data_IF_843636783875
#
_entry.id   IF_843636783875
#
_cell.length_a   1.000
_cell.length_b   1.000
_cell.length_c   1.000
_cell.angle_alpha   90.00
_cell.angle_beta   90.00
_cell.angle_gamma   90.00
#
_symmetry.space_group_name_H-M   'P 1'
#
loop_
_entity.id
_entity.type
_entity.pdbx_description
1 polymer ?
#
# COMPACT_ATOMS: atom_id res chain seq x y z
N UNK A 1 10.99 -1.57 -37.57
CA UNK A 1 9.11 -1.03 -37.25
C UNK A 1 8.98 -2.29 -36.18
N UNK A 2 8.79 -1.45 -34.58
CA UNK A 2 8.57 -2.00 -33.72
C UNK A 2 7.00 -2.34 -33.16
N UNK A 3 6.60 -3.66 -33.17
CA UNK A 3 5.65 -4.20 -33.33
C UNK A 3 5.04 -3.22 -31.69
N UNK A 4 3.73 -2.12 -32.41
CA UNK A 4 3.09 -1.74 -31.31
C UNK A 4 2.32 -2.79 -30.88
N UNK A 5 2.91 -3.19 -29.32
CA UNK A 5 2.46 -4.43 -28.50
C UNK A 5 1.25 -3.26 -27.61
N UNK A 6 0.07 -3.99 -28.50
CA UNK A 6 -1.84 -3.86 -28.15
C UNK A 6 -1.71 -4.51 -26.51
N UNK A 7 -2.63 -3.70 -25.97
CA UNK A 7 -2.84 -4.30 -24.43
C UNK A 7 -4.18 -5.20 -24.30
N UNK A 8 -3.40 -6.38 -25.21
CA UNK A 8 -3.40 -7.83 -25.31
C UNK A 8 -3.03 -8.72 -23.56
N UNK A 9 -4.17 -8.98 -23.30
CA UNK A 9 -3.62 -9.87 -21.88
C UNK A 9 -2.50 -10.45 -21.65
N UNK A 10 -2.35 -11.42 -22.69
CA UNK A 10 -0.82 -12.07 -23.08
C UNK A 10 0.46 -11.45 -22.94
N UNK A 11 0.51 -10.04 -23.55
CA UNK A 11 1.66 -9.22 -23.50
C UNK A 11 1.70 -8.82 -22.09
N UNK A 12 0.56 -8.53 -21.61
CA UNK A 12 0.90 -7.95 -19.85
C UNK A 12 1.00 -8.81 -18.66
N UNK A 13 0.60 -10.15 -19.32
CA UNK A 13 0.92 -11.44 -18.41
C UNK A 13 2.65 -11.35 -17.99
N UNK A 14 3.25 -11.76 -18.99
CA UNK A 14 4.50 -11.65 -19.14
C UNK A 14 5.57 -10.36 -18.04
N UNK A 15 4.95 -9.19 -18.45
CA UNK A 15 4.97 -8.04 -17.21
C UNK A 15 4.55 -7.94 -16.13
N UNK A 16 3.64 -8.72 -15.94
CA UNK A 16 2.85 -9.02 -14.24
C UNK A 16 4.32 -10.50 -13.87
N UNK A 17 4.21 -11.13 -14.79
CA UNK A 17 5.50 -11.96 -14.12
C UNK A 17 6.47 -11.85 -13.36
N UNK A 18 7.29 -10.81 -14.15
CA UNK A 18 8.62 -10.13 -13.71
C UNK A 18 8.50 -9.46 -12.27
N UNK A 19 7.20 -9.02 -11.70
CA UNK A 19 7.01 -8.42 -10.33
C UNK A 19 7.26 -9.86 -9.26
N UNK A 20 6.90 -10.65 -9.49
CA UNK A 20 6.61 -12.01 -8.67
C UNK A 20 8.08 -12.44 -8.34
N UNK A 21 9.05 -12.25 -7.11
CA UNK A 21 10.17 -13.02 -6.95
C UNK A 21 10.19 -14.04 -6.98
N UNK A 22 10.87 -15.01 -6.83
CA UNK A 22 11.31 -16.43 -6.53
C UNK A 22 11.37 -16.53 -5.53
N UNK A 23 11.00 -17.24 -4.49
CA UNK A 23 10.51 -18.65 -4.90
C UNK A 23 8.53 -18.63 -5.13
N UNK A 24 8.34 -17.44 -5.25
CA UNK A 24 6.82 -17.15 -5.65
C UNK A 24 6.80 -17.07 -7.03
N UNK A 25 5.20 -17.87 -7.46
CA UNK A 25 4.89 -17.86 -8.93
C UNK A 25 3.63 -16.77 -8.62
N UNK A 26 3.57 -16.04 -10.21
CA UNK A 26 2.07 -15.38 -10.36
C UNK A 26 0.93 -16.44 -10.51
N UNK A 27 -0.39 -16.34 -9.91
CA UNK A 27 -1.39 -16.94 -10.30
C UNK A 27 -1.88 -15.69 -11.59
N UNK A 28 -1.91 -16.76 -12.89
CA UNK A 28 -2.88 -15.57 -14.28
C UNK A 28 -4.08 -15.36 -13.98
N UNK A 29 -4.92 -16.08 -12.82
CA UNK A 29 -5.93 -15.36 -12.63
C UNK A 29 -6.65 -14.37 -11.92
N UNK A 30 -5.00 -13.95 -11.17
CA UNK A 30 -5.08 -12.84 -10.53
C UNK A 30 -4.12 -11.60 -11.04
N UNK A 31 -4.21 -11.95 -12.22
CA UNK A 31 -3.86 -10.76 -13.07
C UNK A 31 -5.07 -9.54 -13.51
N UNK A 32 -4.65 -8.29 -12.92
CA UNK A 32 -6.21 -7.79 -12.84
C UNK A 32 -5.77 -6.15 -13.60
N UNK A 33 -6.22 -5.96 -14.78
CA UNK A 33 -5.91 -5.05 -15.67
C UNK A 33 -6.90 -4.12 -16.05
N UNK A 34 -7.70 -3.88 -15.21
CA UNK A 34 -8.97 -2.80 -15.18
C UNK A 34 -10.31 -2.82 -14.29
N UNK A 35 -11.04 -1.51 -13.92
CA UNK A 35 -11.41 -1.79 -13.05
C UNK A 35 -12.11 -2.71 -13.16
N UNK A 36 -13.11 -2.97 -14.10
CA UNK A 36 -13.91 -4.13 -14.41
C UNK A 36 -13.54 -5.59 -13.70
N UNK A 37 -12.13 -6.00 -14.31
CA UNK A 37 -11.89 -7.09 -13.80
C UNK A 37 -11.28 -7.00 -12.35
N UNK A 38 -11.11 -5.89 -11.48
CA UNK A 38 -11.01 -5.87 -10.51
C UNK A 38 -12.49 -6.40 -9.02
N UNK A 39 -13.91 -5.75 -10.43
CA UNK A 39 -15.35 -5.96 -9.50
C UNK A 39 -15.19 -7.85 -10.02
N UNK A 40 -15.00 -8.29 -11.24
CA UNK A 40 -15.10 -9.95 -11.19
C UNK A 40 -13.85 -10.25 -10.16
N UNK A 41 -12.75 -9.86 -9.44
CA UNK A 41 -11.76 -10.51 -9.10
C UNK A 41 -12.51 -10.63 -7.27
N UNK A 42 -14.01 -9.85 -7.29
CA UNK A 42 -14.36 -10.14 -5.99
C UNK A 42 -15.06 -11.63 -5.80
N UNK A 43 -15.15 -11.89 -7.01
CA UNK A 43 -16.07 -13.41 -7.61
C UNK A 43 -14.72 -14.59 -7.18
N UNK A 44 -13.54 -14.31 -7.54
CA UNK A 44 -12.60 -15.35 -7.58
C UNK A 44 -12.17 -15.95 -6.12
N UNK A 45 -12.04 -17.25 -5.89
CA UNK A 45 -12.57 -18.54 -5.05
C UNK A 45 -10.89 -17.85 -3.87
N UNK A 46 -10.19 -17.10 -4.46
CA UNK A 46 -9.00 -17.02 -3.51
C UNK A 46 -8.62 -16.04 -2.76
N UNK A 47 -9.92 -14.51 -3.94
CA UNK A 47 -9.63 -13.35 -3.16
C UNK A 47 -11.19 -13.20 -1.75
N UNK A 48 -12.20 -13.99 -2.19
CA UNK A 48 -13.56 -14.67 -1.56
C UNK A 48 -13.07 -15.11 -0.18
N UNK A 49 -12.42 -16.26 -0.03
CA UNK A 49 -11.41 -16.73 1.30
C UNK A 49 -10.32 -15.90 1.72
N UNK A 50 -9.64 -15.05 0.95
CA UNK A 50 -8.63 -14.19 2.13
C UNK A 50 -9.35 -12.99 2.06
N UNK A 51 -10.75 -12.23 1.87
CA UNK A 51 -11.62 -11.20 2.40
C UNK A 51 -12.55 -12.02 3.38
N UNK A 52 -13.00 -13.12 3.39
CA UNK A 52 -13.47 -13.82 4.30
C UNK A 52 -12.30 -13.77 5.83
N UNK A 53 -11.35 -14.26 5.50
CA UNK A 53 -10.75 -14.43 6.57
C UNK A 53 -9.86 -13.21 7.57
N UNK A 54 -9.63 -12.35 6.35
CA UNK A 54 -9.23 -10.89 6.98
C UNK A 54 -10.80 -9.99 7.64
N UNK A 55 -12.09 -10.03 7.40
CA UNK A 55 -13.09 -9.95 7.34
C UNK A 55 -13.37 -10.50 9.63
N UNK A 56 -13.19 -12.28 9.30
CA UNK A 56 -13.76 -12.54 10.34
C UNK A 56 -13.01 -13.27 11.09
N UNK A 57 -11.91 -14.07 10.10
CA UNK A 57 -10.98 -14.79 11.54
C UNK A 57 -9.58 -14.08 11.67
N UNK A 58 -9.45 -13.62 11.26
CA UNK A 58 -7.58 -12.65 11.50
C UNK A 58 -8.17 -12.50 12.82
N UNK A 59 -7.12 -12.26 13.61
CA UNK A 59 -6.93 -11.54 15.13
C UNK A 59 -5.72 -11.34 15.37
N UNK A 60 -5.07 -10.02 15.77
CA UNK A 60 -3.69 -9.73 16.29
C UNK A 60 -3.25 -10.92 17.25
N UNK A 61 -1.95 -11.48 17.51
CA UNK A 61 -1.38 -11.81 18.36
C UNK A 61 -1.94 -10.63 19.76
N UNK A 62 -2.53 -11.29 20.86
CA UNK A 62 -2.59 -11.12 22.63
C UNK A 62 -1.28 -9.94 22.73
N UNK A 63 -1.49 -8.94 23.71
CA UNK A 63 -0.93 -7.84 23.73
C UNK A 63 -0.46 -8.45 25.00
N UNK A 64 1.14 -8.94 25.10
CA UNK A 64 1.62 -8.67 26.32
C UNK A 64 1.11 -8.12 27.61
N UNK A 65 1.15 -8.62 29.00
CA UNK A 65 0.74 -7.12 30.46
C UNK A 65 2.10 -6.17 30.22
N UNK A 66 1.92 -5.11 30.38
CA UNK A 66 2.55 -4.08 30.22
C UNK A 66 3.22 -3.52 29.07
N UNK A 67 3.17 -4.26 27.82
CA UNK A 67 2.98 -3.49 26.41
C UNK A 67 1.78 -2.75 25.70
N UNK A 68 2.24 -1.90 24.56
CA UNK A 68 1.35 -1.60 23.84
C UNK A 68 1.45 -2.12 22.14
N UNK A 69 0.49 -2.49 21.87
CA UNK A 69 0.31 -2.75 20.29
C UNK A 69 -0.21 -1.59 19.66
N UNK A 70 0.98 -1.57 18.59
CA UNK A 70 0.33 -0.75 17.37
C UNK A 70 0.61 -1.06 16.59
N UNK A 71 -0.98 -0.77 15.14
CA UNK A 71 -0.57 -1.18 13.86
C UNK A 71 -0.36 -0.17 12.73
N UNK A 72 0.37 -0.43 12.23
CA UNK A 72 1.03 0.36 10.73
C UNK A 72 0.80 -0.13 9.66
N UNK A 73 -0.24 0.72 9.26
CA UNK A 73 -1.00 0.35 7.73
C UNK A 73 0.18 0.80 6.87
N UNK A 74 0.41 0.40 5.43
CA UNK A 74 1.33 0.97 4.59
C UNK A 74 1.09 0.24 3.29
N UNK A 75 1.16 0.96 2.05
CA UNK A 75 0.79 0.90 1.00
C UNK A 75 1.54 -0.75 0.28
N UNK A 76 0.72 -1.03 -0.60
CA UNK A 76 1.37 -2.52 -1.12
C UNK A 76 2.07 -1.92 -2.67
N UNK A 77 3.06 -2.26 -3.02
CA UNK A 77 3.74 -2.20 -3.96
C UNK A 77 3.94 -2.84 -5.40
N UNK A 78 4.68 -2.24 -6.02
CA UNK A 78 4.29 -3.01 -7.46
C UNK A 78 5.26 -4.72 -7.35
N UNK A 79 6.12 -4.53 -6.30
CA UNK A 79 7.17 -5.96 -6.64
C UNK A 79 6.84 -6.90 -5.59
N UNK A 80 6.14 -7.84 -5.35
CA UNK A 80 6.15 -8.89 -4.53
C UNK A 80 6.57 -10.31 -4.22
N UNK A 81 7.63 -10.33 -3.15
CA UNK A 81 6.61 -10.34 -1.57
C UNK A 81 7.38 -8.34 -1.70
N UNK A 82 6.06 -8.09 -1.08
CA UNK A 82 6.18 -6.40 -0.60
C UNK A 82 7.32 -5.73 0.22
N UNK A 83 8.00 -6.67 1.01
CA UNK A 83 9.15 -6.79 1.29
C UNK A 83 10.48 -6.64 0.27
N UNK A 84 10.47 -6.37 -0.28
CA UNK A 84 11.97 -6.72 -1.61
C UNK A 84 11.50 -5.40 -2.25
N UNK A 85 10.40 -4.55 -2.46
CA UNK A 85 10.66 -2.77 -2.87
C UNK A 85 11.52 -2.17 -1.79
N UNK A 86 11.80 -1.36 -2.57
CA UNK A 86 12.68 -0.09 -2.39
C UNK A 86 12.16 0.48 -1.15
N UNK A 87 10.83 0.88 -1.25
CA UNK A 87 9.79 1.85 -0.21
C UNK A 87 9.69 0.72 0.75
N UNK A 88 9.53 -0.43 0.72
CA UNK A 88 9.20 -1.37 2.19
C UNK A 88 10.34 -1.81 2.88
N UNK A 89 11.43 -1.37 2.22
CA UNK A 89 13.00 -1.97 2.44
C UNK A 89 13.13 -0.41 3.03
N UNK A 90 12.87 0.93 2.40
CA UNK A 90 13.39 1.92 3.01
C UNK A 90 12.86 2.14 4.79
N UNK A 91 11.18 1.65 5.01
CA UNK A 91 10.33 1.77 6.19
C UNK A 91 11.37 0.67 6.83
N UNK A 92 11.73 -0.33 6.73
CA UNK A 92 11.99 -1.41 7.69
C UNK A 92 13.20 -0.75 8.01
N UNK A 93 14.50 -0.53 7.05
CA UNK A 93 15.76 -0.42 7.70
C UNK A 93 15.55 1.15 8.55
N UNK A 94 14.34 2.15 8.08
CA UNK A 94 14.50 2.97 9.13
C UNK A 94 13.83 2.54 10.62
N UNK A 95 13.02 1.71 10.43
CA UNK A 95 12.80 1.15 11.81
C UNK A 95 14.02 0.72 12.52
N UNK A 96 14.37 -0.04 11.84
CA UNK A 96 15.85 -1.32 12.56
C UNK A 96 16.83 -0.06 12.97
N UNK A 97 17.48 0.92 11.88
CA UNK A 97 18.46 1.76 12.34
C UNK A 97 17.77 2.66 13.75
N UNK A 98 16.51 2.72 14.22
CA UNK A 98 16.16 3.35 15.17
C UNK A 98 15.84 2.54 16.93
N UNK A 99 16.39 1.30 16.70
CA UNK A 99 16.20 0.46 17.70
C UNK A 99 15.61 -0.38 17.69
N UNK A 100 14.02 -0.65 16.35
CA UNK A 100 13.13 -1.77 16.22
C UNK A 100 14.03 -3.04 16.15
N UNK A 101 13.60 -4.15 16.74
CA UNK A 101 14.22 -5.54 16.62
C UNK A 101 12.62 -6.62 16.41
N UNK A 102 12.77 -7.65 15.63
CA UNK A 102 11.88 -8.82 14.94
C UNK A 102 11.58 -9.58 16.33
N UNK A 103 10.64 -9.66 16.20
CA UNK A 103 10.04 -10.83 17.32
C UNK A 103 9.55 -12.01 16.29
N UNK A 104 9.93 -13.06 17.09
CA UNK A 104 9.86 -14.70 16.27
C UNK A 104 10.58 -14.99 15.63
N UNK A 105 11.04 -16.08 14.53
CA UNK A 105 11.15 -16.66 13.15
C UNK A 105 10.65 -16.10 12.48
N UNK A 106 11.76 -15.90 11.34
CA UNK A 106 11.28 -15.17 9.99
C UNK A 106 10.93 -16.31 8.92
N UNK A 107 9.85 -16.17 8.36
CA UNK A 107 9.48 -17.32 7.34
C UNK A 107 9.97 -17.20 5.82
N UNK A 108 10.33 -16.38 5.91
CA UNK A 108 11.11 -15.24 4.70
C UNK A 108 12.08 -16.19 4.06
N UNK A 109 11.65 -16.82 2.90
CA UNK A 109 12.84 -17.56 1.77
C UNK A 109 13.92 -16.87 1.61
N UNK A 110 15.02 -18.02 2.32
CA UNK A 110 16.24 -17.67 2.00
C UNK A 110 16.51 -16.91 0.42
N UNK A 111 16.08 -17.45 -0.52
CA UNK A 111 16.26 -17.11 -2.21
C UNK A 111 15.98 -15.46 -2.28
N UNK A 112 15.09 -14.96 -1.48
CA UNK A 112 15.25 -13.09 -1.03
C UNK A 112 16.31 -13.03 -0.57
N UNK A 113 17.62 -13.31 -0.13
CA UNK A 113 18.46 -12.54 0.26
C UNK A 113 19.12 -12.44 -0.96
N UNK A 114 19.27 -12.44 -1.62
CA UNK A 114 20.13 -11.96 -2.87
C UNK A 114 19.33 -10.14 -3.56
N UNK A 115 18.10 -9.90 -2.64
CA UNK A 115 17.66 -8.71 -2.48
C UNK A 115 18.24 -8.03 -1.96
N UNK A 116 18.77 -8.29 -0.91
CA UNK A 116 19.46 -7.06 0.40
C UNK A 116 20.65 -6.72 -0.05
N UNK A 117 20.55 -5.48 -0.37
CA UNK A 117 21.67 -4.31 -0.81
C UNK A 117 22.72 -3.83 0.59
N UNK A 118 23.79 -3.63 0.06
CA UNK A 118 24.51 -3.26 1.39
C UNK A 118 24.65 -2.67 2.31
N UNK A 119 23.95 -1.68 2.01
CA UNK A 119 23.21 -1.23 3.37
C UNK A 119 21.81 -1.56 4.04
N UNK A 120 21.46 -2.38 3.77
CA UNK A 120 20.08 -3.44 3.93
C UNK A 120 20.57 -4.38 5.53
N UNK A 121 19.56 -3.87 6.43
CA UNK A 121 20.03 -4.54 7.66
C UNK A 121 19.63 -5.93 6.87
N UNK A 122 19.78 -7.24 8.22
CA UNK A 122 19.83 -8.62 7.58
C UNK A 122 18.74 -9.13 7.94
N UNK A 123 17.66 -8.03 8.66
CA UNK A 123 16.44 -8.51 9.03
C UNK A 123 15.64 -7.99 7.94
N UNK A 124 15.43 -7.31 7.16
CA UNK A 124 15.06 -6.36 6.28
C UNK A 124 13.82 -7.23 5.83
N UNK A 125 13.54 -8.50 5.84
CA UNK A 125 12.69 -9.26 5.32
C UNK A 125 11.64 -10.22 6.36
N UNK A 126 12.36 -9.87 7.51
CA UNK A 126 11.44 -10.43 8.62
C UNK A 126 10.23 -9.93 8.36
N UNK A 127 8.98 -10.70 7.89
CA UNK A 127 7.72 -10.46 8.52
C UNK A 127 6.51 -10.50 9.76
N UNK A 128 7.49 -10.74 10.49
CA UNK A 128 7.14 -10.75 11.94
C UNK A 128 6.46 -9.44 12.77
N UNK A 129 5.84 -9.48 13.58
CA UNK A 129 5.97 -7.83 14.76
C UNK A 129 7.36 -7.31 14.97
N UNK A 130 7.70 -6.43 15.14
CA UNK A 130 8.95 -5.36 15.53
C UNK A 130 8.52 -5.03 17.01
N UNK A 131 9.51 -5.00 17.96
CA UNK A 131 9.68 -4.50 19.18
C UNK A 131 10.81 -3.53 19.63
N UNK A 132 10.21 -2.74 20.67
CA UNK A 132 10.84 -1.43 21.02
C UNK A 132 10.89 -0.75 22.39
N UNK A 133 11.51 -0.96 23.54
CA UNK A 133 11.09 -1.19 24.66
C UNK A 133 8.94 -1.10 24.91
N UNK A 134 8.56 -0.39 25.30
CA UNK A 134 7.32 -1.43 25.52
C UNK A 134 6.20 -1.01 24.66
N UNK A 135 6.69 -0.94 23.18
CA UNK A 135 5.49 -1.16 22.25
C UNK A 135 6.06 -2.52 21.22
N UNK A 136 5.39 -2.78 20.73
CA UNK A 136 4.97 -3.91 19.68
C UNK A 136 4.53 -3.30 18.43
N UNK A 137 4.96 -3.63 17.29
CA UNK A 137 4.05 -2.48 16.02
C UNK A 137 3.99 -4.15 14.84
N UNK A 138 2.79 -4.14 14.59
CA UNK A 138 2.80 -4.75 13.52
C UNK A 138 2.18 -4.06 12.17
N UNK A 139 2.95 -4.51 11.06
CA UNK A 139 2.80 -3.75 9.56
C UNK A 139 2.04 -4.72 9.25
N UNK A 140 0.90 -3.52 8.72
CA UNK A 140 -0.36 -4.07 8.08
C UNK A 140 -0.21 -3.83 6.11
N UNK A 141 -0.24 -4.20 5.36
CA UNK A 141 -0.28 -3.44 4.37
C UNK A 141 -1.93 -3.89 3.79
N UNK A 142 -2.06 -2.43 3.29
CA UNK A 142 -3.30 -2.07 2.47
C UNK A 142 -3.19 -2.22 0.87
N UNK A 143 -3.96 -3.21 0.25
CA UNK A 143 -4.16 -3.38 -1.13
C UNK A 143 -4.92 -3.61 -1.77
N UNK A 144 -5.51 -4.17 -2.83
CA UNK A 144 -6.50 -4.53 -4.18
C UNK A 144 -5.72 -5.33 -4.16
N UNK A 145 -6.70 -6.34 -4.87
CA UNK A 145 -7.90 -6.71 -4.13
C UNK A 145 -8.27 -6.84 -3.14
N UNK A 146 -7.18 -7.50 -2.29
CA UNK A 146 -6.71 -8.25 -0.72
C UNK A 146 -7.54 -7.06 0.39
N UNK A 147 -7.79 -5.93 0.39
CA UNK A 147 -8.20 -5.27 1.34
C UNK A 147 -6.74 -4.95 2.16
N UNK A 148 -6.60 -5.85 3.41
CA UNK A 148 -5.55 -5.48 4.37
C UNK A 148 -4.56 -7.24 4.08
N UNK A 149 -3.68 -7.53 4.39
CA UNK A 149 -1.99 -7.67 4.74
C UNK A 149 -1.75 -7.98 5.77
N UNK A 150 -1.96 -8.28 6.85
CA UNK A 150 -0.88 -8.27 7.85
C UNK A 150 0.36 -9.09 7.47
N UNK A 151 1.31 -8.44 7.50
CA UNK A 151 2.74 -8.86 7.56
C UNK A 151 3.33 -10.30 7.58
N UNK A 152 2.60 -10.93 8.88
CA UNK A 152 2.81 -12.62 9.08
C UNK A 152 2.17 -13.25 8.15
N UNK A 153 1.40 -12.80 7.13
CA UNK A 153 0.64 -13.68 6.39
C UNK A 153 1.05 -13.18 4.74
N UNK A 154 2.55 -12.61 4.63
CA UNK A 154 2.77 -11.92 3.77
C UNK A 154 3.16 -12.82 2.48
N UNK A 155 4.17 -13.76 3.09
CA UNK A 155 4.79 -15.10 2.48
C UNK A 155 3.38 -16.16 2.17
N UNK A 156 3.06 -16.72 3.19
CA UNK A 156 2.43 -17.82 3.43
C UNK A 156 1.03 -17.19 4.58
N UNK A 157 0.24 -18.35 3.78
CA UNK A 157 -1.24 -18.46 4.55
C UNK A 157 -1.80 -19.95 4.57
N UNK A 158 -2.17 -20.25 5.08
CA UNK A 158 -2.63 -21.83 5.44
C UNK A 158 -1.74 -22.67 4.98
N UNK A 159 -0.36 -22.70 5.19
CA UNK A 159 1.00 -23.66 4.62
C UNK A 159 0.71 -23.82 3.21
N UNK A 160 0.23 -22.27 2.37
CA UNK A 160 0.51 -22.34 1.20
C UNK A 160 1.29 -20.62 0.69
N UNK A 161 1.63 -20.28 -0.60
CA UNK A 161 2.22 -19.40 -0.95
C UNK A 161 0.50 -18.34 -0.73
N UNK A 162 1.24 -17.35 -0.04
CA UNK A 162 0.08 -16.28 0.01
C UNK A 162 -0.41 -15.77 -0.98
N UNK A 163 -1.76 -15.68 -1.30
CA UNK A 163 -2.39 -14.45 -2.41
C UNK A 163 -1.77 -13.18 -2.42
N UNK A 164 -0.66 -12.30 -1.71
CA UNK A 164 -0.13 -11.39 -1.30
C UNK A 164 1.10 -11.21 -2.05
N UNK A 165 1.47 -12.64 -2.81
CA UNK A 165 2.88 -12.81 -3.02
C UNK A 165 2.44 -13.09 -4.96
N UNK A 166 0.94 -13.82 -5.19
CA UNK A 166 0.53 -14.22 -6.48
C UNK A 166 -0.23 -13.62 -7.25
N UNK A 167 -0.31 -11.94 -7.26
CA UNK A 167 -1.36 -11.39 -8.11
C UNK A 167 -0.34 -10.05 -8.76
N UNK A 168 -0.88 -9.51 -9.84
CA UNK A 168 -1.21 -8.61 -10.14
C UNK A 168 -1.75 -7.22 -10.44
N UNK A 169 -2.04 -6.30 -9.52
CA UNK A 169 -3.47 -5.46 -10.37
C UNK A 169 -2.77 -3.97 -10.00
N UNK A 170 -2.52 -3.57 -11.54
CA UNK A 170 -2.85 -2.13 -11.71
C UNK A 170 -3.91 -2.06 -12.04
N UNK A 171 -5.03 -1.93 -11.86
CA UNK A 171 -6.22 -1.98 -12.77
C UNK A 171 -7.53 -0.72 -11.75
N UNK A 172 -6.92 -0.50 -10.81
CA UNK A 172 -7.28 0.88 -10.19
C UNK A 172 -6.63 2.05 -10.62
N UNK A 173 -5.60 1.98 -10.71
CA UNK A 173 -4.38 3.65 -10.95
C UNK A 173 -4.39 4.27 -12.43
N UNK A 174 -6.07 5.08 -12.30
CA UNK A 174 -6.15 5.85 -13.50
C UNK A 174 -5.13 6.46 -13.87
N UNK A 175 -4.29 7.16 -13.50
CA UNK A 175 -2.99 8.21 -13.39
C UNK A 175 -1.72 7.12 -14.37
N UNK A 176 -1.89 5.95 -14.85
CA UNK A 176 -1.54 5.65 -15.53
C UNK A 176 -1.44 5.48 -16.87
N UNK A 177 -3.09 5.54 -17.06
CA UNK A 177 -3.79 5.54 -18.73
C UNK A 177 -3.28 4.17 -19.23
N UNK A 178 -2.75 2.91 -18.64
CA UNK A 178 -2.83 1.14 -18.99
C UNK A 178 -4.06 0.59 -18.08
N UNK A 179 -4.36 1.17 -17.13
CA UNK A 179 -5.65 0.61 -16.33
C UNK A 179 -6.83 0.13 -17.00
N UNK A 180 -6.84 -0.23 -17.99
CA UNK A 180 -7.98 -0.59 -19.12
C UNK A 180 -7.72 -2.15 -19.49
N UNK A 181 -8.80 -2.62 -19.84
CA UNK A 181 -8.59 -4.11 -20.35
C UNK A 181 -9.94 -3.64 -22.23
N UNK A 182 -8.95 -3.37 -23.24
CA UNK A 182 -9.39 -2.85 -24.65
C UNK A 182 -9.99 -4.14 -25.15
N UNK A 183 -9.83 -5.80 -24.87
CA UNK A 183 -10.09 -6.57 -25.03
C UNK A 183 -11.39 -7.27 -24.57
N UNK A 184 -11.97 -6.40 -23.37
CA UNK A 184 -13.39 -6.81 -22.89
C UNK A 184 -14.58 -6.21 -24.20
N UNK A 185 -15.27 -6.66 -24.16
CA UNK A 185 -16.87 -6.30 -24.67
C UNK A 185 -17.49 -5.25 -23.68
N UNK A 186 -17.16 -4.81 -22.70
CA UNK A 186 -17.77 -3.80 -21.51
C UNK A 186 -16.88 -2.55 -21.60
N UNK A 187 -15.75 -2.61 -22.17
CA UNK A 187 -14.82 -1.68 -22.26
C UNK A 187 -15.22 -0.28 -22.82
N UNK A 188 -15.17 0.45 -22.15
CA UNK A 188 -15.96 1.91 -22.81
C UNK A 188 -14.74 3.04 -22.48
N UNK A 189 -13.03 2.77 -22.20
CA UNK A 189 -12.22 3.58 -22.57
C UNK A 189 -11.68 4.19 -23.77
N UNK A 190 -11.17 5.08 -23.60
CA UNK A 190 -11.13 5.83 -25.09
C UNK A 190 -9.13 5.81 -25.15
N UNK A 191 -9.02 5.65 -26.47
CA UNK A 191 -7.47 5.68 -26.35
C UNK A 191 -7.31 7.28 -27.09
N UNK A 192 -6.10 8.15 -25.81
CA UNK A 192 -6.10 9.55 -25.81
C UNK A 192 -4.51 9.63 -27.06
N UNK A 193 -3.89 8.70 -26.45
CA UNK A 193 -2.76 9.00 -27.80
C UNK A 193 -1.52 7.38 -27.21
N UNK A 194 -0.84 6.84 -28.27
CA UNK A 194 0.36 6.00 -28.08
C UNK A 194 -0.83 4.48 -27.07
N UNK A 195 0.11 4.13 -26.17
CA UNK A 195 -0.39 3.37 -25.02
C UNK A 195 -1.58 4.06 -23.72
N UNK A 196 -1.64 5.17 -23.85
CA UNK A 196 -2.23 6.47 -22.64
C UNK A 196 -4.16 5.99 -23.20
N UNK A 197 -4.88 5.80 -22.45
CA UNK A 197 -6.56 5.38 -22.23
C UNK A 197 -6.81 6.60 -21.18
N UNK A 198 -8.36 6.83 -21.73
CA UNK A 198 -9.02 7.60 -20.38
C UNK A 198 -10.09 6.78 -20.45
N UNK A 199 -10.27 6.25 -18.72
CA UNK A 199 -11.64 5.43 -18.40
C UNK A 199 -12.64 6.27 -18.79
N UNK A 200 -13.47 4.96 -19.77
CA UNK A 200 -14.94 5.66 -20.02
C UNK A 200 -15.61 5.72 -18.78
N UNK A 201 -17.23 5.25 -19.27
CA UNK A 201 -18.47 5.22 -18.22
C UNK A 201 -18.14 3.55 -17.54
N UNK A 202 -18.00 2.55 -18.02
CA UNK A 202 -18.11 1.57 -17.07
C UNK A 202 -16.48 1.19 -16.67
N UNK A 203 -15.38 1.32 -17.01
CA UNK A 203 -14.21 1.52 -15.96
C UNK A 203 -14.78 2.11 -14.66
N UNK A 204 -15.44 3.90 -15.02
CA UNK A 204 -15.32 4.73 -13.66
C UNK A 204 -16.64 3.97 -13.02
N UNK A 205 -17.84 3.69 -13.22
CA UNK A 205 -18.67 2.76 -12.75
C UNK A 205 -18.09 1.26 -12.27
N UNK A 206 -16.87 0.32 -12.71
CA UNK A 206 -16.77 -0.37 -12.00
C UNK A 206 -15.28 -0.52 -10.89
N UNK A 207 -14.63 1.06 -11.11
CA UNK A 207 -13.81 1.53 -10.17
C UNK A 207 -14.78 2.00 -8.70
N UNK A 208 -16.21 2.88 -9.12
CA UNK A 208 -16.55 3.02 -7.43
C UNK A 208 -17.29 2.08 -6.72
N UNK A 209 -17.42 1.04 -7.60
CA UNK A 209 -17.80 -0.41 -6.84
C UNK A 209 -16.78 -1.41 -6.19
N UNK A 210 -15.62 -1.53 -6.80
CA UNK A 210 -14.67 -1.96 -6.30
C UNK A 210 -14.03 -1.15 -4.93
N UNK A 211 -13.71 0.35 -5.41
CA UNK A 211 -13.16 1.29 -3.93
C UNK A 211 -14.10 1.19 -3.38
N UNK A 212 -15.71 1.37 -3.41
CA UNK A 212 -16.53 1.33 -2.22
C UNK A 212 -16.60 -0.35 -1.15
N UNK A 213 -16.53 -1.35 -1.91
CA UNK A 213 -16.44 -2.58 -1.61
C UNK A 213 -15.24 -2.76 -0.89
N UNK A 214 -13.58 -2.63 -0.78
CA UNK A 214 -12.79 -2.53 -0.58
C UNK A 214 -12.35 -1.54 0.90
N UNK A 215 -13.41 -0.83 0.87
CA UNK A 215 -13.59 0.25 2.08
C UNK A 215 -14.54 -0.33 2.97
N UNK A 216 -15.53 -1.04 2.80
CA UNK A 216 -16.55 -2.00 3.43
C UNK A 216 -15.37 -3.30 4.26
N UNK A 217 -14.72 -3.82 3.19
CA UNK A 217 -13.71 -4.78 3.69
C UNK A 217 -12.48 -3.82 4.62
N UNK A 218 -12.02 -3.02 4.56
CA UNK A 218 -11.21 -2.13 5.83
C UNK A 218 -11.67 -2.05 6.61
N UNK A 219 -13.19 -1.42 6.46
CA UNK A 219 -14.13 -0.56 7.74
C UNK A 219 -14.23 -1.57 8.91
N UNK A 220 -14.81 -3.04 8.20
CA UNK A 220 -15.12 -4.16 8.68
C UNK A 220 -14.30 -4.85 9.36
N UNK A 221 -12.86 -5.04 9.29
CA UNK A 221 -12.10 -5.84 9.52
C UNK A 221 -11.76 -4.94 10.74
N UNK A 222 -11.10 -3.04 10.30
CA UNK A 222 -10.28 -2.42 11.21
C UNK A 222 -11.29 -2.10 12.63
N UNK A 223 -12.23 -2.16 12.38
CA UNK A 223 -13.38 -1.81 13.70
C UNK A 223 -13.96 -3.55 14.54
N UNK A 224 -13.24 -4.22 13.88
CA UNK A 224 -13.07 -5.74 14.86
C UNK A 224 -11.89 -5.67 14.98
N UNK A 225 -11.12 -5.34 14.69
CA UNK A 225 -9.55 -5.62 15.62
C UNK A 225 -9.06 -4.44 16.25
N UNK A 226 -9.27 -2.95 16.32
CA UNK A 226 -8.78 -1.88 16.67
C UNK A 226 -8.91 -1.84 18.50
N UNK A 227 -9.58 -3.03 18.84
CA UNK A 227 -9.24 -3.46 20.29
C UNK A 227 -8.21 -3.58 20.78
N UNK A 228 -7.53 -4.22 19.81
CA UNK A 228 -6.57 -5.20 19.79
C UNK A 228 -4.69 -4.64 20.13
N UNK A 229 -5.43 -2.73 19.47
CA UNK A 229 -4.41 -1.86 19.15
C UNK A 229 -4.32 -0.60 20.26
N UNK A 230 -3.49 -0.60 20.99
CA UNK A 230 -3.31 0.96 21.35
C UNK A 230 -3.41 2.12 20.56
N UNK A 231 -2.94 1.92 19.18
CA UNK A 231 -3.45 2.96 18.28
C UNK A 231 -3.32 2.31 16.36
N UNK A 232 -4.03 3.00 15.87
CA UNK A 232 -3.74 2.50 14.30
C UNK A 232 -3.57 3.78 13.65
N UNK A 233 -2.24 3.36 12.53
CA UNK A 233 -1.23 4.67 11.89
C UNK A 233 -1.19 3.91 10.32
N UNK A 234 -1.90 5.00 9.66
CA UNK A 234 -1.79 4.76 7.71
C UNK A 234 -0.61 5.47 7.06
N UNK A 235 0.86 4.93 7.12
CA UNK A 235 1.70 5.77 6.41
C UNK A 235 1.77 5.12 4.86
N UNK A 236 0.34 6.23 4.23
CA UNK A 236 0.51 6.15 3.01
C UNK A 236 0.25 7.67 2.17
N UNK A 237 0.60 8.16 1.00
CA UNK A 237 1.34 9.52 0.89
C UNK A 237 0.09 9.20 0.06
N UNK A 238 -0.36 11.06 -0.06
CA UNK A 238 -1.31 11.77 -0.70
C UNK A 238 -1.29 11.70 -2.38
N UNK A 239 -2.36 11.08 -2.83
CA UNK A 239 -1.98 10.80 -4.49
C UNK A 239 -1.94 9.33 -4.61
N UNK A 240 -2.28 8.36 -3.75
CA UNK A 240 -2.25 7.24 -3.57
C UNK A 240 -3.33 7.02 -3.92
N UNK A 241 -4.14 5.70 -4.70
CA UNK A 241 -5.87 5.25 -4.52
C UNK A 241 -5.75 4.66 -2.99
N UNK A 242 -4.57 3.90 -2.34
CA UNK A 242 -4.61 3.13 -0.87
C UNK A 242 -5.41 4.86 -0.22
N UNK A 243 -4.69 5.76 0.22
CA UNK A 243 -5.19 6.92 1.02
C UNK A 243 -6.49 7.29 0.31
N UNK A 244 -7.03 7.59 -0.27
CA UNK A 244 -8.72 7.37 -0.93
C UNK A 244 -9.49 6.30 0.12
N UNK A 245 -9.20 5.12 -0.03
CA UNK A 245 -9.67 4.28 0.69
C UNK A 245 -10.09 4.54 2.54
N UNK A 246 -8.87 5.11 2.78
CA UNK A 246 -8.88 5.88 4.49
C UNK A 246 -9.50 6.90 4.46
N UNK A 247 -9.54 7.69 4.01
CA UNK A 247 -9.64 9.19 3.91
C UNK A 247 -11.41 9.63 4.30
N UNK A 248 -11.40 10.31 5.13
CA UNK A 248 -13.25 11.12 5.10
C UNK A 248 -13.28 11.67 4.37
N UNK A 249 -14.59 12.57 3.94
CA UNK A 249 -14.85 13.90 3.07
C UNK A 249 -14.19 14.82 3.50
N UNK A 250 -13.71 15.23 5.07
CA UNK A 250 -12.85 16.60 5.26
C UNK A 250 -11.67 15.77 4.64
N UNK A 251 -10.94 14.70 5.01
CA UNK A 251 -9.45 14.95 4.64
C UNK A 251 -9.47 15.12 2.89
N UNK A 252 -9.92 14.44 2.07
CA UNK A 252 -10.55 14.17 1.01
C UNK A 252 -10.26 16.10 0.53
N UNK A 253 -11.50 16.69 0.98
CA UNK A 253 -11.30 18.08 0.20
C UNK A 253 -10.11 18.77 0.75
N UNK A 254 -9.23 18.67 1.69
CA UNK A 254 -8.49 19.23 1.98
C UNK A 254 -6.82 18.40 1.08
N UNK A 255 -7.18 17.59 0.69
CA UNK A 255 -6.04 16.94 -0.27
C UNK A 255 -6.65 17.04 -1.86
N UNK A 256 -7.36 17.41 -1.81
CA UNK A 256 -8.15 17.18 -3.18
C UNK A 256 -8.13 15.82 -3.79
N UNK A 257 -8.52 14.96 -3.09
CA UNK A 257 -8.84 13.96 -3.34
C UNK A 257 -10.78 13.38 -4.19
N UNK A 258 -10.69 13.18 -5.43
CA UNK A 258 -12.10 12.78 -5.89
C UNK A 258 -13.49 12.44 -4.46
N UNK A 259 -14.52 12.89 -4.47
CA UNK A 259 -15.39 12.20 -3.65
C UNK A 259 -16.35 11.86 -4.13
N UNK A 260 -16.72 11.78 -5.33
CA UNK A 260 -17.37 11.15 -6.67
C UNK A 260 -16.63 10.77 -7.84
N UNK A 261 -17.42 10.48 -8.72
CA UNK A 261 -17.26 9.92 -10.08
C UNK A 261 -18.70 10.07 -10.90
N UNK A 262 -18.79 9.96 -12.21
CA UNK A 262 -19.82 10.06 -13.17
C UNK A 262 -19.48 8.74 -13.84
N UNK A 263 -20.63 8.00 -13.38
CA UNK A 263 -21.11 6.68 -13.32
C UNK A 263 -21.88 6.38 -14.48
N UNK A 264 -22.59 5.46 -15.06
CA UNK A 264 -23.92 5.07 -15.78
C UNK A 264 -24.81 5.06 -14.46
N UNK A 265 -24.84 5.19 -13.36
CA UNK A 265 -26.17 5.00 -12.82
C UNK A 265 -25.82 6.25 -12.47
N UNK A 266 -25.67 7.30 -12.88
CA UNK A 266 -25.07 9.25 -12.77
C UNK A 266 -23.83 9.48 -11.75
N UNK A 267 -24.46 10.27 -10.99
CA UNK A 267 -22.93 11.01 -10.14
C UNK A 267 -23.23 9.95 -8.42
N UNK A 268 -21.84 8.77 -8.26
CA UNK A 268 -21.96 8.41 -7.06
C UNK A 268 -20.93 8.71 -6.51
N UNK A 269 -21.26 8.43 -5.27
CA UNK A 269 -19.92 9.20 -4.18
C UNK A 269 -18.89 7.86 -3.98
N UNK A 270 -17.50 8.07 -3.24
CA UNK A 270 -16.68 7.29 -3.01
C UNK A 270 -16.65 7.96 -1.71
N UNK A 271 -16.34 6.33 -0.67
CA UNK A 271 -16.47 6.56 0.74
C UNK A 271 -14.88 6.24 0.97
N UNK A 272 -14.61 6.61 2.54
CA UNK A 272 -13.63 6.27 3.39
C UNK A 272 -13.85 5.30 4.45
N UNK A 273 -12.65 4.87 4.75
CA UNK A 273 -12.93 4.04 6.66
C UNK A 273 -13.30 5.37 7.45
N UNK A 274 -12.81 6.12 7.51
CA UNK A 274 -13.15 7.32 8.09
C UNK A 274 -14.36 8.09 8.21
N UNK A 275 -15.35 7.99 7.53
CA UNK A 275 -16.00 8.35 6.84
C UNK A 275 -17.48 7.17 7.78
N UNK A 276 -17.19 5.90 7.82
CA UNK A 276 -17.90 5.29 8.76
C UNK A 276 -17.56 4.92 10.31
N UNK A 277 -16.08 5.37 10.41
CA UNK A 277 -15.34 5.01 11.65
C UNK A 277 -14.41 6.07 12.26
N UNK A 278 -14.72 7.67 12.39
CA UNK A 278 -14.41 8.58 12.97
C UNK A 278 -13.38 8.39 13.68
N UNK A 279 -11.80 9.06 13.70
CA UNK A 279 -10.95 8.28 14.71
C UNK A 279 -10.12 6.70 14.81
N UNK A 280 -10.48 6.32 13.46
CA UNK A 280 -10.32 4.82 13.48
C UNK A 280 -9.20 4.57 13.76
N UNK A 281 -8.27 5.37 12.93
CA UNK A 281 -6.53 5.30 12.99
C UNK A 281 -6.37 6.81 12.08
N UNK A 282 -5.10 7.19 12.45
CA UNK A 282 -4.22 8.27 12.14
C UNK A 282 -3.58 8.07 10.55
N UNK A 283 -4.35 8.89 9.40
CA UNK A 283 -3.36 9.47 8.06
C UNK A 283 -2.70 10.00 8.10
N UNK A 284 -1.18 9.16 8.06
CA UNK A 284 0.36 9.71 7.52
C UNK A 284 0.50 9.82 5.98
N UNK A 285 1.87 10.77 5.67
CA UNK A 285 1.90 11.91 6.29
C UNK A 285 0.96 12.83 5.91
N UNK A 286 1.01 13.95 6.60
CA UNK A 286 0.21 15.32 6.35
C UNK A 286 0.44 15.96 4.90
N UNK A 287 0.18 16.88 4.27
CA UNK A 287 0.53 17.70 3.31
C UNK A 287 0.95 18.40 3.58
N UNK A 288 1.31 19.22 4.93
CA UNK A 288 2.38 19.77 5.80
C UNK A 288 3.70 19.21 6.08
N UNK A 289 3.40 17.91 6.51
CA UNK A 289 4.50 17.28 7.18
C UNK A 289 5.30 16.68 5.46
N UNK A 290 4.53 16.98 4.34
CA UNK A 290 5.30 16.47 2.93
C UNK A 290 5.53 17.69 2.30
N UNK A 291 4.97 18.75 2.35
CA UNK A 291 5.80 19.85 2.29
C UNK A 291 7.08 20.81 3.38
N UNK A 292 7.18 20.09 4.42
CA UNK A 292 8.03 19.78 5.51
C UNK A 292 9.22 19.09 4.34
N UNK A 293 9.01 18.30 3.65
CA UNK A 293 9.80 16.80 4.22
C UNK A 293 10.57 17.48 2.20
N UNK A 294 9.66 18.18 1.62
CA UNK A 294 10.68 19.45 0.51
C UNK A 294 11.57 19.87 0.57
N UNK A 295 11.20 20.68 1.89
CA UNK A 295 12.20 21.49 2.05
C UNK A 295 13.96 21.43 2.61
N UNK A 296 13.30 20.02 3.45
CA UNK A 296 14.36 19.19 3.73
C UNK A 296 15.27 18.57 3.00
N UNK A 297 14.36 17.95 1.99
CA UNK A 297 14.76 17.27 0.48
C UNK A 297 15.88 18.43 0.36
N UNK A 298 15.79 19.29 -0.34
CA UNK A 298 16.47 19.99 -0.90
C UNK A 298 17.91 20.86 -0.51
N UNK A 299 17.63 20.84 1.02
CA UNK A 299 19.02 21.11 1.97
C UNK A 299 19.61 19.55 2.00
N UNK A 300 19.35 18.43 1.77
CA UNK A 300 20.07 17.54 1.80
C UNK A 300 20.81 17.11 0.16
N UNK A 301 19.89 16.93 -0.59
CA UNK A 301 20.18 17.48 -2.14
C UNK A 301 21.20 18.33 -2.71
N UNK A 302 21.33 19.48 -1.91
CA UNK A 302 22.34 20.83 -1.61
C UNK A 302 23.65 20.14 -1.21
N UNK A 303 23.54 19.45 0.11
CA UNK A 303 24.73 18.53 0.75
C UNK A 303 24.97 17.91 0.26
N UNK A 304 24.37 17.05 -0.87
CA UNK A 304 25.03 15.87 -1.52
C UNK A 304 26.03 16.35 -2.79
N UNK A 305 26.21 17.63 -3.13
CA UNK A 305 25.80 18.33 -4.24
C UNK A 305 25.23 18.24 -5.48
N UNK A 306 24.15 17.57 -5.37
CA UNK A 306 23.20 17.56 -6.22
C UNK A 306 22.41 18.60 -6.31
N UNK A 307 21.77 18.74 -8.02
CA UNK A 307 21.01 19.51 -8.44
C UNK A 307 19.82 19.79 -7.17
N UNK A 308 19.71 20.80 -6.39
CA UNK A 308 18.22 21.41 -5.55
C UNK A 308 17.75 22.68 -5.97
N UNK A 309 17.36 22.31 -6.80
CA UNK A 309 16.20 23.14 -8.03
C UNK A 309 14.96 22.97 -7.83
N UNK A 310 14.06 23.69 -7.57
CA UNK A 310 12.32 23.57 -7.32
C UNK A 310 12.15 22.09 -8.49
N UNK A 311 12.23 22.52 -9.35
CA UNK A 311 12.30 21.04 -10.41
C UNK A 311 12.65 20.07 -10.29
N UNK A 312 14.07 19.58 -9.98
CA UNK A 312 14.71 18.70 -9.19
C UNK A 312 14.45 18.25 -8.26
N UNK A 313 13.76 18.89 -6.96
CA UNK A 313 13.15 18.47 -5.72
C UNK A 313 12.04 17.87 -5.83
N UNK A 314 11.27 18.32 -6.89
CA UNK A 314 9.93 17.70 -7.40
C UNK A 314 9.64 16.50 -7.68
N UNK A 315 10.94 16.15 -9.08
CA UNK A 315 11.11 15.09 -9.79
C UNK A 315 12.11 13.93 -8.56
N UNK A 316 12.66 14.26 -7.87
CA UNK A 316 13.31 13.54 -7.06
C UNK A 316 12.31 12.72 -5.88
N UNK A 317 11.74 14.02 -5.49
CA UNK A 317 10.54 13.73 -4.39
C UNK A 317 9.06 12.71 -5.29
N UNK A 318 8.76 12.75 -6.40
CA UNK A 318 7.61 11.93 -6.94
C UNK A 318 7.91 10.66 -6.91
N UNK A 319 9.52 10.18 -7.11
CA UNK A 319 9.80 9.07 -7.51
C UNK A 319 10.20 8.65 -6.03
N UNK A 320 10.27 9.11 -5.05
CA UNK A 320 11.16 8.73 -3.82
C UNK A 320 12.55 8.45 -3.71
N UNK A 321 13.17 8.94 -4.96
CA UNK A 321 14.54 8.93 -4.76
C UNK A 321 14.72 7.41 -4.85
N UNK A 322 14.12 6.90 -6.14
CA UNK A 322 13.79 4.88 -6.62
C UNK A 322 13.40 4.33 -5.78
N UNK A 323 12.36 5.31 -4.68
CA UNK A 323 11.72 4.41 -3.79
C UNK A 323 9.93 4.34 -4.39
N UNK A 324 9.63 4.83 -6.05
CA UNK A 324 8.58 4.59 -6.69
C UNK A 324 7.77 6.15 -5.67
N UNK A 325 7.91 5.94 -4.60
CA UNK A 325 6.79 7.21 -3.58
C UNK A 325 7.80 8.03 -3.07
N UNK A 326 7.37 9.15 -2.56
CA UNK A 326 7.85 10.03 -1.41
C UNK A 326 7.65 9.40 -0.30
N UNK A 327 7.19 7.87 0.16
CA UNK A 327 7.36 7.41 1.64
C UNK A 327 8.34 6.66 1.76
N UNK A 328 9.36 6.49 1.33
CA UNK A 328 10.20 5.72 1.46
C UNK A 328 11.84 6.69 1.36
N UNK A 329 11.45 8.17 1.15
CA UNK A 329 12.10 9.21 1.45
C UNK A 329 13.07 9.40 2.88
N UNK A 330 14.06 9.19 3.03
CA UNK A 330 14.83 9.83 4.53
C UNK A 330 13.64 10.60 5.24
N UNK A 331 13.61 12.01 5.13
CA UNK A 331 12.68 12.69 5.19
C UNK A 331 11.41 12.81 5.73
N UNK A 332 10.64 12.17 4.95
CA UNK A 332 9.42 11.84 4.80
C UNK A 332 9.09 10.57 5.67
N UNK A 333 9.79 9.53 6.00
CA UNK A 333 10.39 8.63 6.92
C UNK A 333 10.59 9.37 9.06
N UNK A 334 11.21 10.55 8.64
CA UNK A 334 11.44 11.48 9.97
C UNK A 334 10.25 11.95 11.01
N UNK A 335 9.43 11.75 10.11
CA UNK A 335 7.58 12.10 10.88
C UNK A 335 7.12 10.77 10.94
N UNK A 336 7.38 9.65 10.38
CA UNK A 336 6.70 8.13 10.77
C UNK A 336 7.50 7.56 12.17
N UNK A 337 8.77 7.70 12.09
CA UNK A 337 8.95 7.75 13.52
C UNK A 337 9.20 8.86 14.62
N UNK A 338 8.72 9.62 14.41
CA UNK A 338 8.59 10.81 15.18
C UNK A 338 6.85 10.65 15.74
N UNK A 339 6.20 9.93 15.28
CA UNK A 339 4.89 9.78 15.22
C UNK A 339 4.76 8.16 16.55
N UNK A 340 5.77 7.26 16.42
CA UNK A 340 6.20 6.21 17.05
C UNK A 340 6.69 6.35 18.25
N UNK A 341 7.78 7.57 18.08
CA UNK A 341 8.42 7.79 19.65
C UNK A 341 7.38 8.93 20.43
N UNK A 342 6.23 9.64 19.83
CA UNK A 342 5.65 10.23 20.61
C UNK A 342 4.42 9.36 21.47
N UNK A 343 4.18 8.10 20.54
CA UNK A 343 3.65 6.81 21.47
C UNK A 343 4.32 6.29 22.83
N UNK A 344 5.60 5.95 22.50
CA UNK A 344 6.38 5.80 23.47
C UNK A 344 6.59 7.05 24.38
N UNK A 345 6.44 7.92 24.11
CA UNK A 345 6.77 9.25 25.22
C UNK A 345 5.36 9.27 25.69
N UNK A 346 4.15 9.36 25.60
CA UNK A 346 2.75 9.61 25.96
C UNK A 346 2.85 8.47 27.51
N UNK A 347 3.69 8.13 27.85
CA UNK A 347 3.81 7.06 29.00
C UNK A 347 4.12 7.56 30.31
N UNK A 348 5.61 8.07 30.09
CA UNK A 348 6.66 8.23 30.84
C UNK A 348 5.79 9.25 31.86
N UNK A 349 4.59 9.76 31.84
CA UNK A 349 3.92 10.83 32.72
C UNK A 349 2.90 9.90 33.50
N UNK A 350 2.69 8.89 32.60
CA UNK A 350 1.58 8.37 33.26
C UNK A 350 1.48 6.94 34.32
N UNK A 351 2.85 6.67 34.84
CA UNK A 351 3.55 6.11 35.46
C UNK A 351 4.22 6.40 36.66
#
# INVERSE_FOLDING_TARGET
>A
MFVMNELTRDNRFHESEIKIRYPFKIDPSLCIYSPQENVDSIGHPKIKSWVKFIKNEWTPSQTPKGLKRVALIIPCTKYKPYLTSREHKAINNSLFSNGWNSIGVSEAPTALEKFIEENDDQRIFHEGSLKKNNLILDRIVISEPLGLVPYEFVYYWKGKQSPATSYDDPGLFESRGTSVSPYRQDCTATKISGQKWRWGIEERSSYVQMHNHLVEVVTTTLLRVSKNYHCIGAWVSPGLTHRSFLADKKLRHEEKIPLNRKTKNGIQKLFGVLDFAPNLLTIMPTVEQLKFSQKELRIRLKKEGRNSSPRSVRAVYARGDGNDTPLGLYETLQHLLKWLKKIEKNNAYES
#
